data_IF_823362073104
#
_entry.id   IF_823362073104
#
_cell.length_a   1.000
_cell.length_b   1.000
_cell.length_c   1.000
_cell.angle_alpha   90.00
_cell.angle_beta   90.00
_cell.angle_gamma   90.00
#
_symmetry.space_group_name_H-M   'P 1'
#
loop_
_entity.id
_entity.type
_entity.pdbx_description
1 polymer ?
#
# COMPACT_ATOMS: atom_id res chain seq x y z
N UNK A 1 -27.84 -12.70 -8.63
CA UNK A 1 -27.01 -12.03 -9.26
C UNK A 1 -26.69 -10.51 -9.83
N UNK A 2 -25.75 -10.05 -9.25
CA UNK A 2 -25.42 -8.63 -9.73
C UNK A 2 -25.65 -8.59 -11.14
N UNK A 3 -26.50 -7.37 -11.32
CA UNK A 3 -26.38 -6.45 -12.31
C UNK A 3 -25.50 -5.60 -13.37
N UNK A 4 -24.75 -5.79 -14.38
CA UNK A 4 -24.11 -5.15 -14.68
C UNK A 4 -23.93 -3.35 -14.52
N UNK A 5 -25.11 -2.81 -13.72
CA UNK A 5 -25.05 -1.71 -13.76
C UNK A 5 -24.42 -1.70 -12.14
N UNK A 6 -24.80 -2.60 -11.26
CA UNK A 6 -24.01 -2.66 -9.81
C UNK A 6 -22.97 -2.79 -9.73
N UNK A 7 -22.47 -4.11 -10.77
CA UNK A 7 -20.71 -4.09 -11.19
C UNK A 7 -20.08 -2.73 -11.84
N UNK A 8 -20.52 -2.07 -12.49
CA UNK A 8 -19.99 -1.08 -12.99
C UNK A 8 -20.03 0.32 -11.78
N UNK A 9 -20.88 0.40 -11.20
CA UNK A 9 -20.85 1.69 -10.09
C UNK A 9 -20.07 1.37 -9.05
N UNK A 10 -19.39 -0.01 -8.63
CA UNK A 10 -18.40 -0.42 -7.92
C UNK A 10 -17.11 -0.01 -8.46
N UNK A 11 -16.82 -1.29 -9.98
CA UNK A 11 -15.48 -0.68 -10.49
C UNK A 11 -15.45 0.55 -11.51
N UNK A 12 -16.28 1.50 -11.38
CA UNK A 12 -15.64 2.85 -11.44
C UNK A 12 -15.21 3.51 -10.69
N UNK A 13 -15.38 3.59 -9.51
CA UNK A 13 -14.59 4.60 -8.35
C UNK A 13 -13.35 4.10 -8.18
N UNK A 14 -13.18 2.57 -8.35
CA UNK A 14 -12.43 2.07 -7.99
C UNK A 14 -10.81 2.46 -8.89
N UNK A 15 -11.96 2.42 -10.26
CA UNK A 15 -10.68 2.75 -11.64
C UNK A 15 -10.27 4.01 -11.28
N UNK A 16 -10.89 4.95 -10.98
CA UNK A 16 -10.42 6.36 -11.12
C UNK A 16 -9.70 6.35 -9.65
N UNK A 17 -9.71 5.93 -8.55
CA UNK A 17 -8.75 5.92 -7.22
C UNK A 17 -7.46 5.42 -8.06
N UNK A 18 -7.21 4.86 -8.90
CA UNK A 18 -6.13 3.85 -9.51
C UNK A 18 -5.35 4.86 -10.72
N UNK A 19 -6.46 5.40 -11.17
CA UNK A 19 -6.00 6.24 -12.36
C UNK A 19 -5.05 7.49 -11.89
N UNK A 20 -6.03 7.44 -10.95
CA UNK A 20 -5.28 8.86 -10.03
C UNK A 20 -3.96 8.69 -9.16
N UNK A 21 -3.99 7.83 -8.60
CA UNK A 21 -2.27 7.25 -7.97
C UNK A 21 -1.84 6.92 -8.95
N UNK A 22 -1.63 6.50 -10.31
CA UNK A 22 -0.76 6.00 -11.25
C UNK A 22 -0.41 7.75 -11.83
N UNK A 23 -1.44 8.39 -11.72
CA UNK A 23 -0.85 10.14 -12.41
C UNK A 23 0.36 10.57 -11.48
N UNK A 24 -0.13 10.34 -9.88
CA UNK A 24 0.65 10.49 -8.84
C UNK A 24 1.75 10.41 -8.98
N UNK A 25 2.15 9.26 -9.19
CA UNK A 25 3.41 8.05 -9.28
C UNK A 25 4.25 8.52 -10.55
N UNK A 26 3.84 9.15 -11.82
CA UNK A 26 4.43 9.48 -13.06
C UNK A 26 4.73 10.63 -12.83
N UNK A 27 3.95 11.40 -12.46
CA UNK A 27 4.36 13.06 -11.89
C UNK A 27 5.73 12.83 -10.93
N UNK A 28 5.38 12.02 -9.84
CA UNK A 28 6.62 12.52 -9.30
C UNK A 28 7.81 12.07 -9.44
N UNK A 29 8.11 10.69 -10.37
CA UNK A 29 9.00 10.12 -10.97
C UNK A 29 9.57 11.18 -11.86
N UNK A 30 8.62 12.19 -12.58
CA UNK A 30 9.25 12.88 -13.60
C UNK A 30 9.85 14.44 -12.72
N UNK A 31 8.91 14.08 -11.59
CA UNK A 31 10.47 15.74 -10.83
C UNK A 31 11.26 14.80 -10.13
N UNK A 32 11.28 13.86 -9.52
CA UNK A 32 12.46 13.12 -9.54
C UNK A 32 13.50 12.96 -10.53
N UNK A 33 13.31 13.05 -11.60
CA UNK A 33 14.29 12.72 -13.02
C UNK A 33 14.86 13.95 -13.33
N UNK A 34 14.12 15.13 -12.99
CA UNK A 34 14.42 16.66 -12.80
C UNK A 34 15.54 16.78 -12.00
N UNK A 35 15.31 16.55 -10.82
CA UNK A 35 16.51 16.66 -9.69
C UNK A 35 17.88 15.77 -9.75
N UNK A 36 17.60 14.73 -10.23
CA UNK A 36 18.79 14.02 -10.52
C UNK A 36 19.00 12.54 -11.01
N UNK A 37 20.07 11.84 -11.57
CA UNK A 37 20.11 10.27 -11.94
C UNK A 37 20.22 9.44 -10.54
N UNK A 38 20.76 10.10 -9.65
CA UNK A 38 21.04 9.83 -7.89
C UNK A 38 19.87 9.53 -7.68
N UNK A 39 19.32 10.58 -7.65
CA UNK A 39 18.15 10.63 -6.59
C UNK A 39 16.63 9.46 -7.17
N UNK A 40 16.30 9.65 -8.62
CA UNK A 40 15.63 8.80 -9.75
C UNK A 40 16.30 7.32 -8.99
N UNK A 41 17.18 7.27 -8.79
CA UNK A 41 17.70 5.55 -9.04
C UNK A 41 17.88 5.30 -7.65
N UNK A 42 17.70 6.48 -6.35
CA UNK A 42 17.58 5.84 -5.38
C UNK A 42 16.32 5.09 -5.00
N UNK A 43 14.86 6.57 -5.55
CA UNK A 43 13.89 6.54 -5.22
C UNK A 43 13.50 4.65 -6.23
N UNK A 44 13.75 4.09 -6.96
CA UNK A 44 13.75 3.52 -7.98
C UNK A 44 14.13 2.34 -7.21
N UNK A 45 15.03 2.20 -6.30
CA UNK A 45 15.76 1.24 -5.64
C UNK A 45 14.80 0.91 -3.98
N UNK A 46 15.22 2.05 -3.36
CA UNK A 46 14.02 1.83 -2.10
C UNK A 46 12.54 1.57 -2.43
N UNK A 47 11.66 2.23 -3.67
CA UNK A 47 10.80 1.97 -4.25
C UNK A 47 10.82 0.88 -4.31
N UNK A 48 11.02 -0.49 -4.82
CA UNK A 48 11.07 -1.69 -5.05
C UNK A 48 11.09 -2.32 -3.95
N UNK A 49 11.93 -1.81 -3.29
CA UNK A 49 12.19 -2.56 -1.78
C UNK A 49 10.71 -2.19 -1.05
N UNK A 50 10.24 -1.11 -0.57
CA UNK A 50 9.12 -0.78 0.06
C UNK A 50 7.78 -1.96 -0.65
N UNK A 51 7.72 -2.13 -1.89
CA UNK A 51 6.58 -2.50 -3.04
C UNK A 51 6.71 -4.03 -2.18
N UNK A 52 8.01 -4.92 -2.47
CA UNK A 52 8.23 -5.86 -2.01
C UNK A 52 7.65 -6.43 -0.44
N UNK A 53 7.66 -5.20 0.50
CA UNK A 53 7.38 -5.60 1.48
C UNK A 53 5.97 -5.09 1.73
N UNK A 54 5.38 -4.27 1.23
CA UNK A 54 3.93 -3.28 1.09
C UNK A 54 2.95 -4.57 0.50
N UNK A 55 3.37 -6.01 -0.69
CA UNK A 55 2.73 -6.66 -1.42
C UNK A 55 2.42 -7.75 0.36
N UNK A 56 3.04 -7.92 1.30
CA UNK A 56 2.55 -8.63 2.14
C UNK A 56 1.26 -8.27 2.88
N UNK A 57 1.61 -7.09 3.24
CA UNK A 57 0.24 -6.25 3.60
C UNK A 57 -0.82 -6.34 3.01
N UNK A 58 -0.24 -6.12 1.52
CA UNK A 58 -1.60 -6.13 0.60
C UNK A 58 -2.13 -7.45 0.67
N UNK A 59 -1.38 -8.57 0.83
CA UNK A 59 -2.38 -10.03 0.51
C UNK A 59 -2.64 -10.32 1.62
N UNK A 60 -2.29 -9.90 2.72
CA UNK A 60 -3.24 -10.08 4.35
C UNK A 60 -4.39 -9.16 4.44
N UNK A 61 -4.57 -8.10 3.64
CA UNK A 61 -5.77 -6.89 3.63
C UNK A 61 -6.83 -7.79 2.51
N UNK A 62 -6.00 -8.21 1.31
CA UNK A 62 -7.04 -8.90 0.71
C UNK A 62 -8.51 -9.97 0.93
N UNK A 63 -7.30 -10.92 1.56
CA UNK A 63 -8.27 -12.07 2.55
C UNK A 63 -8.99 -11.45 3.38
N UNK A 64 -8.48 -10.49 3.99
CA UNK A 64 -9.56 -9.82 4.82
C UNK A 64 -10.68 -9.47 4.30
N UNK A 65 -10.68 -8.69 3.25
CA UNK A 65 -11.13 -7.95 2.41
C UNK A 65 -12.34 -9.44 1.98
N UNK A 66 -12.22 -10.12 1.40
CA UNK A 66 -13.27 -11.56 1.26
C UNK A 66 -14.07 -11.61 2.20
N UNK A 67 -13.16 -11.90 3.39
CA UNK A 67 -14.11 -12.40 4.66
C UNK A 67 -15.48 -11.06 5.02
N UNK A 68 -14.88 -9.66 4.96
CA UNK A 68 -15.94 -8.81 5.22
C UNK A 68 -17.04 -8.77 4.35
N UNK A 69 -16.42 -8.66 2.58
CA UNK A 69 -17.35 -9.16 2.02
C UNK A 69 -18.13 -10.01 2.15
N UNK A 70 -17.98 -11.09 2.68
CA UNK A 70 -19.04 -12.28 2.58
C UNK A 70 -19.50 -11.90 4.14
N UNK A 71 -19.18 -11.28 4.82
CA UNK A 71 -20.35 -11.35 6.32
C UNK A 71 -21.42 -10.04 6.18
N UNK A 72 -20.94 -8.92 4.98
CA UNK A 72 -21.74 -8.00 4.29
C UNK A 72 -22.66 -8.47 2.98
N UNK A 73 -22.51 -10.08 2.82
CA UNK A 73 -23.69 -10.45 1.88
C UNK A 73 -25.19 -11.39 2.07
N UNK A 74 -24.15 -11.75 3.42
CA UNK A 74 -24.80 -12.63 4.59
C UNK A 74 -25.60 -11.50 5.50
N UNK A 75 -25.34 -10.42 5.47
CA UNK A 75 -25.95 -9.38 6.14
C UNK A 75 -25.52 -9.19 7.67
N UNK A 76 -24.50 -9.58 8.09
CA UNK A 76 -23.90 -10.02 9.25
C UNK A 76 -22.73 -9.10 9.12
N UNK A 77 -23.46 -7.76 9.68
CA UNK A 77 -22.70 -6.60 9.59
C UNK A 77 -21.70 -6.64 11.08
N UNK A 78 -22.67 -6.91 12.36
CA UNK A 78 -21.79 -6.65 13.58
C UNK A 78 -20.33 -7.85 13.24
N UNK A 79 -20.66 -8.44 12.61
CA UNK A 79 -19.26 -9.40 12.48
C UNK A 79 -18.15 -8.52 11.39
N UNK A 80 -18.37 -7.94 10.35
CA UNK A 80 -17.29 -7.00 9.71
C UNK A 80 -16.55 -5.97 10.56
N UNK A 81 -17.20 -5.39 11.83
CA UNK A 81 -16.34 -4.37 12.95
C UNK A 81 -15.06 -5.23 13.26
N UNK A 82 -15.12 -6.02 14.03
CA UNK A 82 -14.11 -7.10 14.60
C UNK A 82 -13.26 -7.77 13.69
N UNK A 83 -13.85 -8.05 12.38
CA UNK A 83 -12.53 -8.74 11.64
C UNK A 83 -11.44 -7.35 11.16
N UNK A 84 -12.30 -6.16 10.77
CA UNK A 84 -11.44 -4.72 10.86
C UNK A 84 -10.39 -4.40 11.64
N UNK A 85 -10.92 -4.61 12.85
CA UNK A 85 -10.23 -4.01 14.30
C UNK A 85 -8.79 -5.38 14.49
N UNK A 86 -9.39 -6.39 14.52
CA UNK A 86 -8.20 -7.81 14.44
C UNK A 86 -7.10 -7.28 13.55
N UNK A 87 -7.88 -7.07 12.00
CA UNK A 87 -6.68 -7.25 10.73
C UNK A 87 -6.16 -5.29 11.24
N UNK A 88 -6.22 -4.52 11.83
CA UNK A 88 -5.70 -3.51 11.98
C UNK A 88 -4.58 -3.86 12.93
N UNK A 89 -4.97 -4.35 13.86
CA UNK A 89 -4.05 -4.69 15.07
C UNK A 89 -3.07 -5.75 14.54
N UNK A 90 -3.32 -6.68 13.78
CA UNK A 90 -2.32 -7.65 13.10
C UNK A 90 -1.21 -6.85 12.29
N UNK A 91 -1.98 -5.72 11.57
CA UNK A 91 -1.16 -5.25 9.96
C UNK A 91 -0.37 -4.08 11.03
N UNK A 92 -0.36 -3.64 12.14
CA UNK A 92 0.14 -3.19 12.72
C UNK A 92 1.46 -3.54 13.38
N UNK A 93 0.86 -4.81 14.20
CA UNK A 93 2.59 -5.75 14.29
C UNK A 93 2.85 -5.92 13.17
N UNK A 94 2.68 -6.07 12.16
CA UNK A 94 3.34 -6.48 10.99
C UNK A 94 4.18 -5.17 10.39
N UNK A 95 3.29 -3.85 10.81
CA UNK A 95 4.60 -3.33 10.43
C UNK A 95 5.51 -3.06 11.60
N UNK A 96 5.42 -2.98 12.75
CA UNK A 96 6.40 -2.99 13.36
C UNK A 96 7.45 -4.19 13.17
N UNK A 97 7.14 -5.53 12.68
CA UNK A 97 8.00 -6.53 12.28
C UNK A 97 9.09 -5.64 11.26
N UNK A 98 8.03 -5.49 10.27
CA UNK A 98 9.05 -5.38 8.70
C UNK A 98 9.33 -3.97 9.12
N UNK A 99 9.36 -2.97 9.83
CA UNK A 99 10.12 -1.78 10.33
C UNK A 99 11.15 -2.43 10.92
N UNK A 100 11.49 -2.80 11.77
CA UNK A 100 12.53 -3.59 12.56
C UNK A 100 13.55 -4.47 11.15
N UNK A 101 13.01 -5.44 10.78
CA UNK A 101 13.83 -6.12 9.69
C UNK A 101 14.20 -5.37 8.75
N UNK A 102 13.53 -4.69 8.28
CA UNK A 102 14.17 -3.16 7.66
C UNK A 102 15.55 -2.14 7.86
N UNK A 103 15.14 -1.43 9.25
CA UNK A 103 16.42 -1.10 9.92
C UNK A 103 17.25 -1.71 10.12
N UNK A 104 17.03 -3.22 10.67
CA UNK A 104 18.17 -4.09 10.52
C UNK A 104 19.43 -4.40 9.59
N UNK A 105 18.12 -5.16 8.84
CA UNK A 105 18.55 -5.57 7.32
C UNK A 105 18.63 -5.07 5.80
N UNK A 106 17.80 -3.82 5.78
CA UNK A 106 17.77 -3.25 4.29
C UNK A 106 18.92 -2.31 3.80
N UNK A 107 20.00 -2.01 4.65
CA UNK A 107 20.87 -1.28 4.16
C UNK A 107 22.10 -2.69 3.44
N UNK A 108 22.15 -4.09 3.83
CA UNK A 108 22.87 -5.00 3.40
C UNK A 108 22.39 -5.28 2.18
N UNK A 109 21.12 -5.70 1.97
CA UNK A 109 20.31 -5.70 0.93
C UNK A 109 20.45 -5.26 -0.23
N UNK A 110 20.72 -3.84 0.03
CA UNK A 110 20.95 -2.78 -0.33
C UNK A 110 21.84 -3.07 -0.98
N UNK A 111 23.21 -2.44 -0.03
CA UNK A 111 24.80 -3.24 -0.54
C UNK A 111 24.84 -3.96 -1.33
N UNK A 112 24.12 -5.38 -1.91
CA UNK A 112 24.10 -6.32 -2.44
C UNK A 112 23.65 -6.15 -3.46
N UNK A 113 22.84 -5.54 -3.40
CA UNK A 113 22.09 -4.91 -5.24
C UNK A 113 22.50 -3.69 -5.76
N UNK A 114 23.40 -2.76 -5.46
CA UNK A 114 23.60 -1.52 -5.79
C UNK A 114 24.76 -1.58 -5.74
N UNK A 115 25.62 -1.82 -7.18
CA UNK A 115 26.89 -1.47 -7.50
C UNK A 115 27.84 0.05 -6.89
N UNK A 116 26.64 1.16 -7.14
CA UNK A 116 27.32 2.78 -6.85
C UNK A 116 27.34 3.09 -5.57
N UNK A 117 28.27 3.41 -5.22
CA UNK A 117 28.14 3.99 -3.67
C UNK A 117 27.30 4.96 -3.66
N UNK A 118 27.23 6.16 -4.27
CA UNK A 118 26.46 7.49 -4.29
C UNK A 118 24.94 7.03 -4.86
N UNK A 119 24.67 5.90 -5.17
CA UNK A 119 22.77 5.58 -5.65
C UNK A 119 23.23 5.07 -4.04
N UNK A 120 22.98 4.05 -3.33
CA UNK A 120 23.44 3.37 -2.25
C UNK A 120 23.34 4.47 -1.24
N UNK A 121 23.97 4.92 -0.82
CA UNK A 121 23.95 6.08 0.16
C UNK A 121 22.46 6.99 0.15
N UNK A 122 22.26 7.32 -1.58
CA UNK A 122 20.82 8.25 -1.89
C UNK A 122 19.65 6.90 -0.91
N UNK A 123 19.99 5.67 -1.38
CA UNK A 123 18.95 4.84 -1.15
C UNK A 123 18.77 4.44 0.34
N UNK A 124 19.50 4.70 1.42
CA UNK A 124 19.41 3.84 2.53
C UNK A 124 18.89 5.17 3.17
N UNK A 125 19.29 6.81 2.93
CA UNK A 125 18.90 7.77 3.34
C UNK A 125 17.22 7.85 3.17
N UNK A 126 16.87 7.45 2.21
CA UNK A 126 15.56 7.41 1.20
C UNK A 126 15.06 6.43 2.08
N UNK A 127 15.54 5.01 2.32
CA UNK A 127 14.85 4.10 3.09
C UNK A 127 14.35 4.46 4.42
N UNK A 128 15.41 4.96 5.39
CA UNK A 128 15.76 5.49 6.79
C UNK A 128 14.23 6.49 6.89
N UNK A 129 13.84 7.03 6.00
CA UNK A 129 12.75 7.77 6.48
C UNK A 129 11.61 6.87 5.74
N UNK A 130 11.75 6.05 4.46
CA UNK A 130 10.20 5.57 4.05
C UNK A 130 9.38 4.88 4.81
N UNK A 131 10.42 4.01 5.41
CA UNK A 131 10.12 2.45 6.49
C UNK A 131 9.15 3.29 7.45
N UNK A 132 8.85 4.30 7.86
CA UNK A 132 7.89 4.39 8.84
C UNK A 132 6.65 4.82 8.05
N UNK A 133 6.72 5.22 6.95
CA UNK A 133 5.30 4.96 6.17
C UNK A 133 4.66 3.79 6.32
N UNK A 134 5.33 2.76 6.74
CA UNK A 134 4.70 1.05 6.73
C UNK A 134 3.24 1.17 7.89
N UNK A 135 3.69 2.29 8.70
CA UNK A 135 2.73 1.94 9.93
C UNK A 135 1.55 2.49 9.19
N UNK A 136 1.57 3.68 8.57
CA UNK A 136 0.39 4.19 7.63
C UNK A 136 -0.35 3.87 6.74
N UNK A 137 0.76 3.22 5.79
CA UNK A 137 -0.16 2.69 4.28
C UNK A 137 -0.46 1.17 5.05
N UNK A 138 0.26 0.16 6.05
CA UNK A 138 -0.40 -0.95 5.83
C UNK A 138 -1.84 -0.84 6.72
N UNK A 139 -2.46 0.22 7.55
CA UNK A 139 -3.61 0.41 8.18
C UNK A 139 -4.24 1.02 7.00
N UNK A 140 -4.31 1.75 6.16
CA UNK A 140 -4.78 2.72 5.10
C UNK A 140 -5.13 1.13 4.15
N UNK A 141 -4.24 0.08 3.85
CA UNK A 141 -4.59 -1.12 3.11
C UNK A 141 -5.70 -1.44 3.62
N UNK A 142 -5.96 -1.98 4.57
CA UNK A 142 -6.99 -2.43 5.56
C UNK A 142 -8.26 -1.40 5.55
N UNK A 143 -8.34 -0.25 5.61
CA UNK A 143 -9.17 0.66 5.57
C UNK A 143 -9.81 0.72 3.97
N UNK A 144 -8.74 0.34 2.87
CA UNK A 144 -9.40 0.37 1.45
C UNK A 144 -9.96 -1.00 1.66
N UNK A 145 -9.61 -2.43 2.34
CA UNK A 145 -10.33 -3.28 2.43
C UNK A 145 -11.78 -3.36 2.89
N UNK A 146 -11.97 -2.47 3.99
CA UNK A 146 -13.25 -2.74 4.23
C UNK A 146 -14.01 -1.62 3.45
N UNK A 147 -13.77 -0.43 2.68
CA UNK A 147 -14.75 0.46 2.23
C UNK A 147 -15.18 -0.75 0.80
N UNK A 148 -14.14 -1.58 -0.14
CA UNK A 148 -14.09 -2.05 -0.62
C UNK A 148 -14.89 -3.72 -0.83
N UNK A 149 -15.06 -4.30 0.71
CA UNK A 149 -15.80 -5.64 1.02
C UNK A 149 -17.47 -4.66 1.38
N UNK A 150 -17.57 -3.52 1.48
CA UNK A 150 -18.70 -3.01 2.05
C UNK A 150 -19.29 -2.95 1.03
N UNK A 151 -18.69 -2.70 -0.11
CA UNK A 151 -19.24 -2.01 -1.65
C UNK A 151 -19.18 -0.20 -1.68
N UNK A 152 -18.93 0.53 -0.67
CA UNK A 152 -18.57 1.91 -0.49
C UNK A 152 -17.40 2.49 -1.10
N UNK A 153 -16.85 1.99 -2.14
CA UNK A 153 -16.07 2.50 -3.26
C UNK A 153 -16.03 3.66 -3.51
N UNK A 154 -16.79 4.99 -3.22
CA UNK A 154 -16.89 5.86 -3.36
C UNK A 154 -16.05 6.97 -2.45
N UNK A 155 -15.67 6.44 -1.16
CA UNK A 155 -14.95 6.57 -0.42
C UNK A 155 -13.52 6.62 -0.83
N UNK A 156 -12.86 6.06 -1.69
CA UNK A 156 -11.72 5.02 -2.10
C UNK A 156 -11.38 6.49 -2.92
N UNK A 157 -12.37 7.08 -4.02
CA UNK A 157 -12.06 7.97 -4.97
C UNK A 157 -11.90 9.34 -3.79
N UNK A 158 -12.61 9.61 -3.15
CA UNK A 158 -11.87 10.88 -2.54
C UNK A 158 -11.01 10.97 -1.53
N UNK A 159 -10.12 9.45 -1.15
CA UNK A 159 -8.85 9.56 -0.61
C UNK A 159 -7.89 9.65 -1.53
N UNK A 160 -8.43 9.52 -2.98
CA UNK A 160 -7.29 9.29 -4.14
C UNK A 160 -7.12 10.97 -4.51
N UNK A 161 -7.91 11.95 -4.08
CA UNK A 161 -8.34 12.81 -4.79
C UNK A 161 -7.80 14.30 -3.79
#
# INVERSE_FOLDING_TARGET
>A
MYTNKQIWNVSYPIFLSLLAQNIINVTDTAFLGRVGEVELGASAMGGLYYICVFTIAFGFSTGSQIVMARRNGERRYSDVGPVMIQGVFFLLALAAVMFSFSRLFAKDIMRFKISSDTILGATEEFLDWRVFGFFFSFVNVMFRALFIGITRTKVLTLNAV
#
